data_IF_334428702113
#
_entry.id   IF_334428702113
#
_cell.length_a   1.000
_cell.length_b   1.000
_cell.length_c   1.000
_cell.angle_alpha   90.00
_cell.angle_beta   90.00
_cell.angle_gamma   90.00
#
_symmetry.space_group_name_H-M   'P 1'
#
loop_
_entity.id
_entity.type
_entity.pdbx_description
1 polymer ?
#
# COMPACT_ATOMS: atom_id res chain seq x y z
N UNK A 1 -12.00 3.35 20.53
CA UNK A 1 -11.44 4.22 19.48
C UNK A 1 -10.64 5.22 20.45
N UNK A 2 -9.73 5.42 20.30
CA UNK A 2 -8.99 6.67 21.48
C UNK A 2 -9.07 8.04 20.42
N UNK A 3 -8.77 8.75 21.54
CA UNK A 3 -8.99 10.65 20.89
C UNK A 3 -7.78 10.86 20.10
N UNK A 4 -7.50 11.65 19.41
CA UNK A 4 -7.11 12.34 18.21
C UNK A 4 -6.29 13.98 18.66
N UNK A 5 -5.69 14.08 18.74
CA UNK A 5 -5.21 15.41 18.90
C UNK A 5 -6.15 16.58 18.78
N UNK A 6 -7.01 16.45 17.66
CA UNK A 6 -7.67 16.87 17.29
C UNK A 6 -9.57 16.72 16.88
N UNK A 7 -9.55 16.00 18.12
CA UNK A 7 -11.18 15.37 18.02
C UNK A 7 -11.07 14.37 17.09
N UNK A 8 -10.05 14.11 16.25
CA UNK A 8 -10.57 13.20 15.02
C UNK A 8 -10.39 11.71 16.14
N UNK A 9 -11.50 10.73 15.58
CA UNK A 9 -11.38 9.01 16.45
C UNK A 9 -10.28 8.44 15.77
N UNK A 10 -9.06 7.67 16.17
CA UNK A 10 -8.28 6.85 15.90
C UNK A 10 -8.46 5.67 16.27
N UNK A 11 -8.36 4.44 15.36
CA UNK A 11 -8.48 2.81 16.02
C UNK A 11 -7.09 2.15 15.31
N UNK A 12 -6.50 1.71 16.16
CA UNK A 12 -5.50 0.76 15.87
C UNK A 12 -5.70 -0.73 16.67
N UNK A 13 -6.19 -1.83 14.98
CA UNK A 13 -6.54 -2.75 15.22
C UNK A 13 -5.44 -3.80 14.69
N UNK A 14 -4.94 -4.76 15.78
CA UNK A 14 -4.08 -5.74 14.82
C UNK A 14 -4.90 -7.13 14.47
N UNK A 15 -4.63 -7.48 12.94
CA UNK A 15 -5.52 -7.94 12.50
C UNK A 15 -4.50 -9.55 11.97
N UNK A 16 -4.66 -10.60 12.00
CA UNK A 16 -3.89 -11.65 11.82
C UNK A 16 -4.72 -11.77 10.11
N UNK A 17 -3.51 -12.09 9.10
CA UNK A 17 -3.33 -12.45 7.74
C UNK A 17 -4.43 -13.42 7.45
N UNK A 18 -4.67 -14.47 8.05
CA UNK A 18 -6.31 -15.43 7.75
C UNK A 18 -7.53 -14.79 8.20
N UNK A 19 -6.86 -13.67 9.08
CA UNK A 19 -8.78 -12.97 9.38
C UNK A 19 -9.37 -12.17 8.25
N UNK A 20 -8.18 -11.91 7.30
CA UNK A 20 -8.40 -10.72 6.27
C UNK A 20 -8.36 -11.64 5.23
N UNK A 21 -7.96 -12.81 5.19
CA UNK A 21 -7.85 -13.92 4.08
C UNK A 21 -9.23 -14.25 3.90
N UNK A 22 -9.93 -14.53 4.92
CA UNK A 22 -11.89 -15.33 5.75
C UNK A 22 -12.23 -13.96 5.00
N UNK A 23 -11.91 -12.93 5.44
CA UNK A 23 -13.11 -11.84 5.07
C UNK A 23 -13.12 -11.63 3.82
N UNK A 24 -11.89 -11.62 2.95
CA UNK A 24 -12.08 -11.71 1.51
C UNK A 24 -12.98 -12.89 0.86
N UNK A 25 -12.69 -13.97 1.19
CA UNK A 25 -13.12 -15.35 0.62
C UNK A 25 -14.35 -15.19 0.75
N UNK A 26 -15.49 -14.57 2.03
CA UNK A 26 -16.82 -14.65 2.20
C UNK A 26 -17.02 -13.28 1.13
N UNK A 27 -16.37 -11.87 0.59
CA UNK A 27 -16.54 -11.16 -0.47
C UNK A 27 -16.93 -12.38 -1.44
N UNK A 28 -15.77 -12.99 -2.11
CA UNK A 28 -15.76 -13.55 -2.87
C UNK A 28 -17.00 -14.52 -2.98
N UNK A 29 -17.52 -15.24 -2.47
CA UNK A 29 -18.49 -16.27 -2.13
C UNK A 29 -20.15 -15.33 -2.72
N UNK A 30 -19.80 -14.07 -1.92
CA UNK A 30 -21.38 -12.78 -1.78
C UNK A 30 -21.26 -12.54 -3.55
N UNK A 31 -19.39 -12.07 -4.41
CA UNK A 31 -19.52 -11.64 -5.86
C UNK A 31 -20.61 -13.16 -6.52
N UNK A 32 -20.18 -14.03 -5.81
CA UNK A 32 -20.20 -15.41 -7.13
C UNK A 32 -22.19 -15.83 -6.35
N UNK A 33 -22.83 -15.19 -5.65
CA UNK A 33 -24.32 -15.77 -5.60
C UNK A 33 -24.28 -17.12 -4.57
N UNK A 34 -22.95 -17.04 -3.62
CA UNK A 34 -22.92 -18.01 -3.10
C UNK A 34 -23.24 -18.17 -1.37
N UNK A 35 -23.02 -17.12 -1.40
CA UNK A 35 -23.60 -16.12 0.33
C UNK A 35 -24.85 -15.92 0.01
N UNK A 36 -25.96 -16.60 0.85
CA UNK A 36 -27.58 -15.85 0.91
C UNK A 36 -27.44 -14.97 2.35
N UNK A 37 -26.12 -14.64 3.00
CA UNK A 37 -26.64 -13.67 3.96
C UNK A 37 -25.88 -12.14 3.75
N UNK A 38 -26.15 -11.17 4.14
CA UNK A 38 -25.90 -9.61 4.41
C UNK A 38 -24.70 -10.01 4.75
N UNK A 39 -23.58 -9.34 3.42
CA UNK A 39 -21.74 -9.30 3.88
C UNK A 39 -21.52 -8.43 4.43
N UNK A 40 -22.46 -7.41 4.93
CA UNK A 40 -22.36 -6.15 6.14
C UNK A 40 -21.79 -6.92 7.99
N UNK A 41 -22.41 -7.93 7.82
CA UNK A 41 -22.16 -8.85 9.17
C UNK A 41 -20.76 -9.52 8.66
N UNK A 42 -20.09 -9.76 7.48
CA UNK A 42 -18.42 -10.89 7.05
C UNK A 42 -17.31 -10.05 7.05
N UNK A 43 -17.47 -9.30 7.12
CA UNK A 43 -16.12 -8.07 7.26
C UNK A 43 -15.86 -7.70 8.78
N UNK A 44 -14.93 -7.93 9.17
CA UNK A 44 -14.21 -7.83 10.93
C UNK A 44 -13.32 -6.86 10.23
N UNK A 45 -12.86 -6.27 9.26
CA UNK A 45 -12.06 -5.25 9.18
C UNK A 45 -12.56 -3.69 9.90
N UNK A 46 -13.58 -3.51 9.31
CA UNK A 46 -14.22 -2.12 9.41
C UNK A 46 -15.36 -2.58 11.20
N UNK A 47 -15.01 -2.26 12.16
CA UNK A 47 -16.10 -2.51 13.08
C UNK A 47 -17.51 -1.79 12.71
N UNK A 48 -18.70 -2.37 12.97
CA UNK A 48 -20.00 -1.61 12.73
C UNK A 48 -20.18 -0.28 13.33
N UNK A 49 -20.01 -0.22 14.62
CA UNK A 49 -19.78 0.89 14.81
C UNK A 49 -18.96 2.07 14.36
N UNK A 50 -17.84 1.64 13.81
CA UNK A 50 -16.66 2.45 12.90
C UNK A 50 -17.38 2.66 11.46
N UNK A 51 -17.61 4.64 11.43
CA UNK A 51 -17.40 4.90 9.93
C UNK A 51 -16.00 5.66 9.54
N UNK A 52 -14.83 5.30 9.05
CA UNK A 52 -13.51 5.50 8.84
C UNK A 52 -13.73 6.77 7.39
N UNK A 53 -12.95 7.98 7.82
CA UNK A 53 -13.03 8.96 6.53
C UNK A 53 -11.57 8.26 5.94
N UNK A 54 -10.50 7.39 6.35
CA UNK A 54 -9.51 6.79 6.16
C UNK A 54 -9.28 5.61 6.77
N UNK A 55 -9.22 5.06 5.69
CA UNK A 55 -8.23 3.13 6.89
C UNK A 55 -6.97 3.13 6.01
N UNK A 56 -6.35 2.46 7.20
CA UNK A 56 -4.74 1.96 6.37
C UNK A 56 -4.81 0.33 6.88
N UNK A 57 -4.32 -0.82 6.01
CA UNK A 57 -4.01 -1.65 5.69
C UNK A 57 -2.45 -1.56 5.76
N UNK A 58 -1.84 -2.49 6.81
CA UNK A 58 -0.19 -2.19 7.00
C UNK A 58 0.01 -3.80 7.66
N UNK A 59 0.68 -4.78 7.08
CA UNK A 59 1.19 -4.48 5.46
C UNK A 59 0.40 -5.90 4.60
N UNK A 60 0.27 -5.63 3.47
CA UNK A 60 -1.05 -6.85 2.60
C UNK A 60 0.04 -7.55 2.31
N UNK A 61 1.13 -7.43 2.45
CA UNK A 61 2.61 -8.04 2.42
C UNK A 61 2.80 -9.75 2.98
N UNK A 62 2.07 -9.85 3.93
CA UNK A 62 1.83 -11.02 4.82
C UNK A 62 0.71 -11.85 4.48
N UNK A 63 -0.28 -11.31 3.46
CA UNK A 63 -0.92 -11.92 2.78
C UNK A 63 -0.31 -12.54 1.69
N UNK A 64 0.23 -11.80 1.02
CA UNK A 64 1.12 -12.51 -0.41
C UNK A 64 1.63 -13.81 -0.06
N UNK A 65 2.21 -14.09 1.17
CA UNK A 65 3.22 -15.04 1.50
C UNK A 65 2.39 -16.01 1.87
N UNK A 66 0.47 -16.13 2.32
CA UNK A 66 -0.58 -17.17 2.52
C UNK A 66 -0.91 -17.54 1.10
N UNK A 67 -0.70 -16.89 0.46
CA UNK A 67 -0.63 -17.56 -1.19
C UNK A 67 -0.11 -17.71 -2.14
N UNK A 68 1.21 -17.65 -1.33
CA UNK A 68 2.37 -18.21 -2.26
C UNK A 68 2.10 -19.82 -3.06
N UNK A 69 2.50 -19.45 -4.60
CA UNK A 69 2.35 -20.60 -5.53
C UNK A 69 0.56 -20.54 -6.00
N UNK A 70 0.01 -19.22 -5.55
CA UNK A 70 -1.49 -19.25 -5.98
C UNK A 70 -1.23 -17.87 -6.56
N UNK A 71 -0.42 -16.97 -7.21
CA UNK A 71 -0.56 -16.00 -7.68
C UNK A 71 -1.97 -15.72 -8.25
N UNK A 72 -3.03 -15.99 -8.97
CA UNK A 72 -4.51 -15.73 -9.83
C UNK A 72 -5.30 -15.58 -8.14
N UNK A 73 -5.07 -16.75 -7.38
CA UNK A 73 -6.21 -16.40 -6.34
C UNK A 73 -5.41 -15.46 -5.69
N UNK A 74 -4.51 -14.68 -5.48
CA UNK A 74 -3.82 -13.72 -4.64
C UNK A 74 -4.12 -12.19 -5.42
N UNK A 75 -4.26 -12.28 -6.86
CA UNK A 75 -4.78 -11.15 -7.58
C UNK A 75 -6.62 -10.92 -7.40
N UNK A 76 -7.37 -12.13 -7.13
CA UNK A 76 -8.69 -12.21 -7.16
C UNK A 76 -8.93 -11.50 -5.82
N UNK A 77 -8.11 -11.94 -4.55
CA UNK A 77 -8.04 -11.72 -3.57
C UNK A 77 -7.95 -9.80 -3.26
N UNK A 78 -6.93 -9.59 -3.86
CA UNK A 78 -6.79 -7.95 -3.52
C UNK A 78 -7.52 -7.48 -4.62
N UNK A 79 -8.02 -7.50 -5.89
CA UNK A 79 -9.23 -6.96 -6.59
C UNK A 79 -10.30 -6.63 -5.55
N UNK A 80 -10.87 -7.65 -5.23
CA UNK A 80 -11.63 -7.60 -4.23
C UNK A 80 -11.81 -6.73 -3.03
N UNK A 81 -10.38 -6.50 -2.59
CA UNK A 81 -10.41 -5.71 -1.31
C UNK A 81 -10.62 -4.33 -1.65
N UNK A 82 -9.87 -3.84 -3.14
CA UNK A 82 -10.03 -2.66 -3.69
C UNK A 82 -11.16 -2.33 -3.67
N UNK A 83 -11.80 -2.83 -4.49
CA UNK A 83 -13.30 -3.09 -4.95
C UNK A 83 -14.46 -2.95 -3.30
N UNK A 84 -14.00 -3.25 -2.26
CA UNK A 84 -14.63 -3.49 -0.91
C UNK A 84 -14.46 -2.15 -0.75
N UNK A 85 -13.39 -1.21 -0.64
CA UNK A 85 -12.71 0.04 -0.18
C UNK A 85 -13.21 1.01 -1.26
N UNK A 86 -13.54 0.60 -2.58
CA UNK A 86 -14.26 1.77 -3.40
C UNK A 86 -15.88 1.89 -3.07
N UNK A 87 -16.49 0.94 -2.45
CA UNK A 87 -17.53 0.59 -2.59
C UNK A 87 -18.24 1.22 -1.35
N UNK A 88 -17.19 1.29 0.09
CA UNK A 88 -17.66 1.92 0.97
C UNK A 88 -17.78 3.52 1.08
N UNK A 89 -16.26 4.25 -0.38
CA UNK A 89 -16.30 4.94 -0.63
C UNK A 89 -15.39 5.51 0.78
N UNK A 90 -14.49 4.78 1.32
CA UNK A 90 -13.22 5.12 2.16
C UNK A 90 -11.81 5.82 1.18
N UNK A 91 -11.35 6.63 1.41
CA UNK A 91 -10.03 6.88 0.99
C UNK A 91 -8.87 5.55 2.15
N UNK A 92 -7.87 4.68 1.51
CA UNK A 92 -7.26 3.56 1.57
C UNK A 92 -6.53 3.66 1.05
N UNK A 93 -5.11 3.42 2.51
CA UNK A 93 -3.65 3.22 2.03
C UNK A 93 -3.54 1.78 2.31
N UNK A 94 -3.32 0.84 1.30
CA UNK A 94 -2.49 -0.76 1.88
C UNK A 94 -0.95 -0.29 1.44
N UNK A 95 -0.34 -0.86 2.45
CA UNK A 95 0.93 -0.40 2.45
C UNK A 95 1.89 -2.66 2.05
N UNK A 96 2.64 -2.23 1.20
CA UNK A 96 3.16 -3.68 0.19
C UNK A 96 4.31 -3.14 0.81
N UNK A 97 5.28 -4.33 1.53
CA UNK A 97 6.76 -4.29 1.42
C UNK A 97 7.36 -4.62 -0.45
N UNK A 98 8.46 -4.20 -0.66
CA UNK A 98 8.97 -4.88 -1.82
C UNK A 98 10.19 -5.02 -1.69
N UNK A 99 11.48 -5.67 -2.40
CA UNK A 99 13.08 -5.93 -2.12
C UNK A 99 13.30 -5.02 -2.70
N UNK A 100 14.60 -4.73 -2.15
CA UNK A 100 15.82 -3.19 -2.30
C UNK A 100 15.56 -3.13 -4.14
N UNK A 101 15.11 -1.35 -4.09
CA UNK A 101 15.21 -0.81 -5.35
C UNK A 101 14.56 -1.67 -6.61
N UNK A 102 13.29 -1.69 -6.51
CA UNK A 102 12.21 -2.17 -7.25
C UNK A 102 12.40 -1.78 -8.79
N UNK A 103 13.01 -2.75 -9.89
CA UNK A 103 12.13 -2.80 -11.32
C UNK A 103 10.88 -2.67 -10.79
N UNK A 104 10.00 -3.71 -9.96
CA UNK A 104 8.56 -3.68 -10.10
C UNK A 104 8.59 -3.34 -8.54
N UNK A 105 7.34 -2.16 -8.19
CA UNK A 105 6.93 -1.87 -7.19
C UNK A 105 6.26 -2.92 -6.25
N UNK A 106 5.67 -3.66 -6.86
CA UNK A 106 5.15 -5.30 -5.84
C UNK A 106 5.88 -6.12 -6.64
N UNK A 107 5.92 -6.87 -5.08
CA UNK A 107 6.44 -8.42 -5.76
C UNK A 107 5.35 -9.37 -7.33
N UNK A 108 4.06 -8.85 -7.05
CA UNK A 108 3.30 -9.79 -7.95
C UNK A 108 2.76 -8.80 -9.59
N UNK A 109 2.91 -7.57 -9.09
CA UNK A 109 2.93 -6.97 -10.59
C UNK A 109 1.03 -5.85 -10.01
N UNK A 110 0.57 -6.73 -9.09
CA UNK A 110 -1.36 -6.76 -9.24
C UNK A 110 -1.84 -5.53 -8.70
N UNK A 111 -1.09 -5.34 -7.63
CA UNK A 111 -0.97 -3.88 -6.67
C UNK A 111 -0.78 -2.60 -7.62
N UNK A 112 0.43 -2.51 -8.17
CA UNK A 112 0.24 -1.39 -9.13
C UNK A 112 -0.75 -1.30 -10.09
N UNK A 113 -1.36 -1.90 -10.37
CA UNK A 113 -2.62 -2.01 -11.80
C UNK A 113 -3.98 -1.65 -11.24
N UNK A 114 -4.21 -1.97 -9.71
CA UNK A 114 -5.54 -1.99 -8.99
C UNK A 114 -5.22 -0.13 -8.52
N UNK A 115 -4.23 -0.17 -7.78
CA UNK A 115 -4.13 1.07 -6.86
C UNK A 115 -4.18 2.20 -7.78
N UNK A 116 -5.42 3.31 -7.45
CA UNK A 116 -5.09 4.89 -8.23
C UNK A 116 -4.02 5.65 -8.08
N UNK A 117 -3.31 5.46 -6.76
CA UNK A 117 -1.93 6.28 -6.40
C UNK A 117 -1.15 5.07 -5.94
N UNK A 118 0.53 5.64 -6.10
CA UNK A 118 1.75 4.55 -5.72
C UNK A 118 2.43 5.56 -5.18
N UNK A 119 2.70 5.59 -4.13
CA UNK A 119 3.77 6.40 -3.03
C UNK A 119 4.95 4.82 -3.01
N UNK A 120 5.97 5.33 -3.36
CA UNK A 120 7.50 4.47 -2.80
C UNK A 120 8.14 5.06 -2.02
N UNK A 121 8.47 4.51 -0.92
CA UNK A 121 9.56 4.70 -0.18
C UNK A 121 10.84 4.44 -0.42
N UNK A 122 12.21 4.58 -0.25
CA UNK A 122 13.30 4.10 -0.71
C UNK A 122 14.70 4.01 0.50
N UNK A 123 15.27 3.58 0.52
CA UNK A 123 16.31 3.19 1.11
C UNK A 123 17.67 2.70 0.68
N UNK A 124 17.92 4.30 0.11
CA UNK A 124 18.84 3.66 -0.60
C UNK A 124 20.41 3.99 0.06
N UNK A 125 21.59 2.66 0.03
CA UNK A 125 23.23 3.36 -0.09
C UNK A 125 23.38 4.68 -0.95
N UNK A 126 24.25 5.59 -0.50
CA UNK A 126 24.78 6.14 -1.06
C UNK A 126 26.43 6.13 -0.92
N UNK A 127 27.23 5.68 -1.92
CA UNK A 127 28.73 5.28 -2.16
C UNK A 127 29.36 6.54 -1.87
N UNK A 128 28.40 7.47 -1.85
CA UNK A 128 29.76 9.13 -1.01
C UNK A 128 29.70 9.19 0.24
N UNK A 129 28.88 8.37 0.76
CA UNK A 129 28.19 8.97 2.75
C UNK A 129 28.31 7.25 2.93
N UNK A 130 28.91 7.45 4.56
CA UNK A 130 28.48 6.21 5.22
C UNK A 130 27.35 6.02 5.81
N UNK A 131 26.47 6.57 5.30
CA UNK A 131 24.82 6.02 5.34
C UNK A 131 24.29 5.93 4.76
N UNK A 132 22.86 5.67 5.26
CA UNK A 132 21.95 5.23 3.45
C UNK A 132 20.74 6.30 3.75
N UNK A 133 20.18 7.06 2.55
CA UNK A 133 19.63 7.99 2.76
C UNK A 133 17.97 7.45 2.22
N UNK A 134 16.97 7.54 2.50
CA UNK A 134 16.09 7.83 2.55
C UNK A 134 15.02 8.42 1.63
N UNK A 135 14.50 7.83 0.62
CA UNK A 135 13.87 8.99 -0.43
C UNK A 135 12.20 8.12 -0.61
N UNK A 136 11.77 9.62 -0.90
CA UNK A 136 10.20 8.96 -1.65
C UNK A 136 9.73 10.15 -3.11
N UNK A 137 9.08 9.30 -3.68
CA UNK A 137 8.83 9.17 -5.10
C UNK A 137 7.00 8.97 -5.11
N UNK A 138 6.38 9.74 -5.55
CA UNK A 138 4.72 9.80 -6.78
C UNK A 138 5.25 8.77 -7.66
N UNK A 139 5.09 7.41 -7.81
CA UNK A 139 4.93 6.70 -9.36
C UNK A 139 3.79 6.87 -10.11
N UNK A 140 2.74 7.07 -9.41
CA UNK A 140 0.86 6.69 -10.19
C UNK A 140 0.27 8.08 -9.40
N UNK A 141 -0.55 8.90 -9.72
CA UNK A 141 -1.62 9.25 -9.19
C UNK A 141 -2.67 9.68 -10.26
N UNK A 142 -3.61 8.69 -10.33
CA UNK A 142 -4.99 9.14 -11.27
C UNK A 142 -5.87 10.38 -10.74
N UNK A 143 -6.33 10.71 -11.63
CA UNK A 143 -7.03 11.92 -11.70
C UNK A 143 -6.18 13.33 -11.06
N UNK A 144 -5.28 13.23 -10.91
CA UNK A 144 -4.33 14.72 -10.44
C UNK A 144 -2.85 14.59 -11.05
N UNK A 145 -2.13 15.58 -11.33
CA UNK A 145 -0.77 15.95 -11.65
C UNK A 145 -0.61 15.77 -10.03
N UNK A 146 0.72 15.12 -10.53
CA UNK A 146 1.76 14.92 -9.09
C UNK A 146 3.41 15.46 -9.40
N UNK A 147 3.98 15.52 -8.31
CA UNK A 147 5.81 15.48 -8.79
C UNK A 147 6.26 14.21 -9.10
N UNK A 148 7.23 14.13 -10.46
CA UNK A 148 7.32 12.81 -10.87
C UNK A 148 8.75 13.29 -10.62
N UNK A 149 9.55 13.85 -9.60
CA UNK A 149 10.75 13.66 -8.93
C UNK A 149 10.80 12.45 -7.57
N UNK A 150 12.12 11.73 -7.48
CA UNK A 150 12.46 10.86 -5.94
C UNK A 150 13.12 11.99 -5.07
N UNK A 151 12.61 12.28 -4.39
CA UNK A 151 13.49 13.77 -3.48
C UNK A 151 13.50 12.90 -2.21
N UNK A 152 14.38 13.29 -0.88
CA UNK A 152 15.05 12.80 -0.17
C UNK A 152 13.80 13.23 0.96
N UNK A 153 14.06 12.69 2.52
CA UNK A 153 12.47 13.07 3.03
C UNK A 153 13.53 12.04 4.56
N UNK A 154 13.40 13.11 5.82
CA UNK A 154 13.71 12.49 6.77
C UNK A 154 12.34 12.12 7.67
N UNK A 155 12.56 11.58 9.00
CA UNK A 155 11.73 11.10 9.77
C UNK A 155 11.79 11.24 11.26
N UNK A 156 11.61 12.65 11.33
CA UNK A 156 11.60 13.65 12.41
C UNK A 156 10.80 13.56 13.79
N UNK A 157 10.70 13.80 14.93
CA UNK A 157 9.70 13.87 15.88
C UNK A 157 8.52 14.46 15.72
N UNK A 158 8.68 15.11 14.63
CA UNK A 158 7.45 15.25 13.93
C UNK A 158 6.96 15.22 12.92
N UNK A 159 7.58 13.59 12.58
CA UNK A 159 6.95 12.70 11.34
C UNK A 159 8.16 12.76 10.37
N UNK A 160 7.54 12.52 8.83
CA UNK A 160 8.08 12.41 7.71
C UNK A 160 8.00 13.96 7.36
N UNK A 161 9.32 14.51 7.21
CA UNK A 161 9.53 16.18 6.51
C UNK A 161 10.10 15.29 5.00
N UNK A 162 9.70 16.02 3.41
CA UNK A 162 10.09 15.84 2.49
C UNK A 162 11.10 17.10 1.94
N UNK A 163 11.75 16.72 1.37
CA UNK A 163 12.84 17.74 1.30
C UNK A 163 13.05 18.15 -0.19
N UNK A 164 12.07 19.45 -0.41
CA UNK A 164 11.71 20.26 -1.44
C UNK A 164 13.26 20.64 -2.16
N UNK A 165 14.01 20.02 -3.25
CA UNK A 165 15.06 20.56 -3.83
C UNK A 165 16.26 20.84 -3.39
N UNK A 166 16.56 19.61 -2.44
CA UNK A 166 18.32 19.64 -1.48
C UNK A 166 19.05 18.90 -2.54
N UNK A 167 17.99 17.58 -2.84
CA UNK A 167 18.80 16.50 -3.44
C UNK A 167 18.21 15.15 -4.22
N UNK A 168 18.08 15.71 -5.57
CA UNK A 168 17.65 14.14 -6.77
C UNK A 168 18.53 13.03 -6.41
N UNK A 169 17.54 12.32 -5.98
CA UNK A 169 18.04 10.94 -5.68
C UNK A 169 18.10 9.60 -6.86
N UNK A 170 17.70 10.42 -7.74
CA UNK A 170 17.63 9.75 -9.20
C UNK A 170 18.59 8.87 -9.62
N UNK A 171 19.87 9.23 -9.22
CA UNK A 171 21.11 8.66 -9.57
C UNK A 171 21.44 7.62 -9.21
N UNK A 172 21.31 7.90 -7.59
CA UNK A 172 21.54 6.96 -6.41
C UNK A 172 20.34 5.26 -6.75
N UNK A 173 18.94 5.65 -7.33
CA UNK A 173 17.95 5.04 -7.82
C UNK A 173 18.40 3.89 -8.85
N UNK A 174 18.33 4.44 -10.21
CA UNK A 174 18.98 4.17 -11.46
C UNK A 174 20.38 3.31 -11.38
N UNK A 175 21.25 3.53 -10.62
CA UNK A 175 22.37 2.53 -11.04
C UNK A 175 21.85 1.41 -9.87
N UNK A 176 21.14 1.18 -9.29
CA UNK A 176 20.55 -0.45 -8.74
C UNK A 176 19.36 -1.30 -9.70
N UNK A 177 18.65 -0.02 -10.36
CA UNK A 177 17.62 -0.41 -11.23
C UNK A 177 18.10 -0.98 -12.91
N UNK A 178 19.02 -1.18 -13.36
CA UNK A 178 19.49 -1.49 -14.69
C UNK A 178 19.52 -2.82 -14.91
N UNK A 179 18.30 -3.45 -14.52
CA UNK A 179 18.52 -4.64 -15.40
C UNK A 179 18.05 -4.53 -17.21
N UNK A 180 18.50 -5.45 -17.81
CA UNK A 180 18.73 -5.53 -19.13
C UNK A 180 16.87 -5.43 -19.99
N UNK A 181 16.45 -4.21 -19.94
CA UNK A 181 15.15 -4.24 -20.81
C UNK A 181 14.39 -2.84 -20.71
N UNK A 182 14.46 -2.00 -19.66
CA UNK A 182 13.65 -0.35 -20.27
C UNK A 182 15.07 0.56 -20.57
N UNK A 183 14.61 0.99 -21.44
CA UNK A 183 15.25 2.33 -22.18
C UNK A 183 14.09 2.95 -22.38
N UNK A 184 14.24 4.05 -22.12
CA UNK A 184 13.23 5.21 -22.41
C UNK A 184 13.76 5.50 -23.98
#
# INVERSE_FOLDING_TARGET
>A
LRAGKNGGRVAIRRLEPITIARSVEALLEKASGRLPVDAAAVLELIPEDVNPRLVVLDSISAMATAFSGRTEQYRIYIEQLFRYFENIGVTSFLITETNEAPLKVSKSGVEEFLADGIIVFYYVADHRETYRVRGVEILKLRGAKHSTHLVEMEITKKGIVVKTHERRLESLVRDKAIGPGYRV
#
